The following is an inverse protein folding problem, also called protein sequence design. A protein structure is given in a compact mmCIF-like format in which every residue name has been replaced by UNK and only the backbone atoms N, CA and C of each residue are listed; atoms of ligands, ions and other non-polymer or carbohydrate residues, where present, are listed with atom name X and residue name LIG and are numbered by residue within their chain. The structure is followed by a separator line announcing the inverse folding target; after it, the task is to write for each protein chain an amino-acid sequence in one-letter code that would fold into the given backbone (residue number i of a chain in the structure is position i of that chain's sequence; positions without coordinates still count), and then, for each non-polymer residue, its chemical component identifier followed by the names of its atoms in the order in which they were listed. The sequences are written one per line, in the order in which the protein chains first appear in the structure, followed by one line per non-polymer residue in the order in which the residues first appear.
data_IF_775411562051
#
_entry.id   IF_775411562051
#
_cell.length_a   1.000
_cell.length_b   1.000
_cell.length_c   1.000
_cell.angle_alpha   90.00
_cell.angle_beta   90.00
_cell.angle_gamma   90.00
#
_symmetry.space_group_name_H-M   'P 1'
#
loop_
_entity.id
_entity.type
_entity.pdbx_description
1 polymer ?
#
# COMPACT_ATOMS: atom_id res chain seq x y z
N UNK A 1 0.29 66.15 -34.94
CA UNK A 1 -0.38 65.90 -34.32
C UNK A 1 -0.89 64.31 -34.40
N UNK A 2 -0.20 63.53 -33.75
CA UNK A 2 -0.67 62.29 -33.71
C UNK A 2 -2.40 61.94 -33.22
N UNK A 3 -3.49 60.84 -33.08
CA UNK A 3 -3.11 59.57 -32.20
C UNK A 3 -3.41 58.39 -33.00
N UNK A 4 -2.62 57.58 -32.09
CA UNK A 4 -3.28 56.19 -32.21
C UNK A 4 -4.51 55.84 -32.83
N UNK A 5 -4.11 53.85 -33.34
CA UNK A 5 -5.53 52.82 -33.49
C UNK A 5 -4.94 51.84 -33.42
N UNK A 6 -5.68 51.47 -32.67
CA UNK A 6 -5.98 49.63 -32.20
C UNK A 6 -4.68 48.79 -31.38
N UNK A 7 -4.79 48.38 -30.56
CA UNK A 7 -4.28 47.36 -30.05
C UNK A 7 -4.88 46.06 -30.53
N UNK A 8 -3.52 45.05 -31.17
CA UNK A 8 -3.75 43.97 -30.95
C UNK A 8 -3.44 43.18 -29.90
N UNK A 9 -4.48 42.32 -29.65
CA UNK A 9 -4.35 41.74 -28.24
C UNK A 9 -3.89 40.16 -28.81
N UNK A 10 -2.40 40.22 -28.30
CA UNK A 10 -1.78 38.47 -28.57
C UNK A 10 -2.79 37.47 -27.61
N UNK A 11 -3.67 37.21 -28.79
CA UNK A 11 -3.79 35.81 -28.08
C UNK A 11 -2.76 34.77 -27.57
N UNK A 12 -2.44 34.21 -26.62
CA UNK A 12 -1.52 33.14 -26.42
C UNK A 12 -2.08 32.18 -26.63
N UNK A 13 -1.81 31.26 -27.66
CA UNK A 13 -1.59 29.55 -28.07
C UNK A 13 -0.86 29.20 -27.07
N UNK A 14 -1.67 28.23 -26.02
CA UNK A 14 -0.82 27.20 -25.09
C UNK A 14 -0.49 26.09 -26.63
N UNK A 15 0.83 25.95 -25.92
CA UNK A 15 1.79 25.31 -26.54
C UNK A 15 0.78 23.28 -26.31
N UNK A 16 0.86 22.83 -26.86
CA UNK A 16 0.14 21.20 -26.81
C UNK A 16 1.41 19.87 -26.50
N UNK A 17 1.37 19.91 -24.47
CA UNK A 17 2.91 19.69 -24.40
C UNK A 17 2.34 18.87 -22.94
N UNK A 18 1.26 19.11 -22.31
CA UNK A 18 0.59 18.76 -21.75
C UNK A 18 -0.72 17.77 -21.09
N UNK A 19 -0.24 16.96 -21.87
CA UNK A 19 -1.60 15.49 -21.45
C UNK A 19 -1.31 15.14 -20.10
N UNK A 20 -2.57 14.94 -19.58
CA UNK A 20 -2.39 14.71 -17.57
C UNK A 20 -2.53 13.55 -18.14
N UNK A 21 -1.18 13.02 -17.46
CA UNK A 21 -0.83 11.30 -17.25
C UNK A 21 -1.75 11.41 -16.12
N UNK A 22 -2.93 10.75 -16.46
CA UNK A 22 -3.73 10.43 -14.60
C UNK A 22 -3.06 10.42 -13.87
N UNK A 23 -2.72 11.23 -13.04
CA UNK A 23 -1.94 10.79 -11.42
C UNK A 23 -2.60 9.36 -10.89
N UNK A 24 -2.53 7.89 -11.00
CA UNK A 24 -2.80 7.10 -10.23
C UNK A 24 -1.96 7.71 -9.42
N UNK A 25 -2.49 8.18 -8.19
CA UNK A 25 -2.03 8.59 -6.72
C UNK A 25 -1.41 6.83 -6.25
N UNK A 26 -0.72 6.19 -6.49
CA UNK A 26 -0.04 4.72 -5.70
C UNK A 26 -0.60 5.62 -4.46
N UNK A 27 -0.94 4.68 -3.85
CA UNK A 27 -2.02 5.09 -2.35
C UNK A 27 -0.26 5.22 -1.62
N UNK A 28 -0.30 6.50 -1.09
CA UNK A 28 1.19 7.13 -0.79
C UNK A 28 1.08 6.22 0.67
N UNK A 29 2.13 5.96 1.10
CA UNK A 29 2.67 5.65 2.40
C UNK A 29 1.49 5.93 3.43
N UNK A 30 1.94 7.15 3.27
CA UNK A 30 1.18 8.09 4.22
C UNK A 30 -0.41 6.82 4.77
N UNK A 31 -0.41 6.17 3.53
CA UNK A 31 -2.08 5.40 3.71
C UNK A 31 -1.72 4.77 4.71
N UNK A 32 -0.92 4.22 4.63
CA UNK A 32 -1.12 2.51 5.64
C UNK A 32 -1.15 2.48 6.78
N UNK A 33 -0.71 4.25 8.12
CA UNK A 33 -0.23 3.93 8.87
C UNK A 33 -2.16 4.30 9.36
N UNK A 34 -2.24 5.32 8.71
CA UNK A 34 -3.69 5.99 8.67
C UNK A 34 -5.29 4.92 8.41
N UNK A 35 -4.78 4.58 7.50
CA UNK A 35 -5.85 3.21 7.12
C UNK A 35 -5.79 1.86 8.75
N UNK A 36 -4.40 1.93 8.88
CA UNK A 36 -4.44 0.78 10.50
C UNK A 36 -4.91 1.92 11.39
N UNK A 37 -5.11 2.99 11.97
CA UNK A 37 -5.59 3.81 12.34
C UNK A 37 -7.41 3.65 12.24
N UNK A 38 -7.57 3.82 11.19
CA UNK A 38 -9.11 4.03 10.64
C UNK A 38 -9.84 2.42 11.36
N UNK A 39 -9.17 1.63 10.50
CA UNK A 39 -9.22 0.01 10.72
C UNK A 39 -9.50 -0.40 12.36
N UNK A 40 -8.88 0.50 13.19
CA UNK A 40 -8.71 0.42 14.47
C UNK A 40 -9.81 0.90 15.13
N UNK A 41 -10.59 1.90 14.46
CA UNK A 41 -11.36 2.29 15.15
C UNK A 41 -13.16 1.92 14.72
N UNK A 42 -12.86 1.25 13.51
CA UNK A 42 -14.22 1.08 13.04
C UNK A 42 -14.46 -0.35 12.95
N UNK A 43 -13.33 -1.44 13.55
CA UNK A 43 -13.40 -2.83 13.20
C UNK A 43 -12.85 -3.46 14.64
N UNK A 44 -13.34 -4.52 14.80
CA UNK A 44 -13.12 -5.13 16.34
C UNK A 44 -11.74 -5.43 15.86
N UNK A 45 -10.44 -6.11 16.98
CA UNK A 45 -9.17 -6.00 16.71
C UNK A 45 -8.78 -6.71 15.60
N UNK A 46 -9.44 -8.31 15.28
CA UNK A 46 -8.76 -9.37 14.52
C UNK A 46 -9.12 -8.87 13.38
N UNK A 47 -10.76 -7.86 13.22
CA UNK A 47 -11.11 -8.14 11.28
C UNK A 47 -9.90 -6.92 11.07
N UNK A 48 -9.74 -5.97 12.09
CA UNK A 48 -9.11 -4.78 11.79
C UNK A 48 -7.62 -5.18 11.26
N UNK A 49 -6.57 -6.68 11.73
CA UNK A 49 -5.63 -6.76 11.45
C UNK A 49 -5.84 -7.29 10.38
N UNK A 50 -7.09 -8.26 9.70
CA UNK A 50 -7.57 -9.00 8.69
C UNK A 50 -7.63 -8.00 7.07
N UNK A 51 -8.30 -7.01 7.63
CA UNK A 51 -8.45 -5.78 6.60
C UNK A 51 -7.10 -5.54 6.56
N UNK A 52 -6.38 -5.10 6.96
CA UNK A 52 -4.88 -4.24 6.50
C UNK A 52 -3.96 -5.16 6.07
N UNK A 53 -4.02 -6.81 6.20
CA UNK A 53 -3.24 -7.61 5.72
C UNK A 53 -3.71 -7.56 4.22
N UNK A 54 -5.09 -7.47 4.15
CA UNK A 54 -5.97 -7.31 2.84
C UNK A 54 -5.34 -6.75 2.28
N UNK A 55 -5.01 -5.36 2.70
CA UNK A 55 -4.55 -4.06 1.63
C UNK A 55 -2.83 -4.47 1.47
N UNK A 56 -2.46 -4.71 2.76
CA UNK A 56 -1.14 -5.08 2.31
C UNK A 56 -0.98 -6.46 0.67
N UNK A 57 -1.60 -6.72 0.57
CA UNK A 57 -1.40 -7.55 -0.64
C UNK A 57 -1.84 -7.00 -1.70
N UNK A 58 -3.00 -6.31 -1.46
CA UNK A 58 -3.25 -5.21 -3.15
C UNK A 58 -2.29 -4.08 -3.02
N UNK A 59 -1.39 -3.58 -2.19
CA UNK A 59 -0.14 -3.13 -2.40
C UNK A 59 1.09 -3.69 -3.13
N UNK A 60 1.35 -5.11 -2.47
CA UNK A 60 1.99 -5.67 -3.42
C UNK A 60 1.96 -6.24 -4.92
N UNK A 61 0.62 -6.38 -4.96
CA UNK A 61 0.26 -6.35 -6.41
C UNK A 61 0.48 -5.16 -7.10
N UNK A 62 0.05 -3.82 -6.77
CA UNK A 62 0.73 -2.50 -7.40
C UNK A 62 2.10 -2.44 -7.73
N UNK A 63 2.71 -3.12 -6.41
CA UNK A 63 4.05 -2.76 -6.83
C UNK A 63 4.44 -3.70 -7.64
N UNK A 64 4.21 -5.20 -7.58
CA UNK A 64 4.61 -6.16 -8.84
C UNK A 64 4.29 -5.40 -10.34
N UNK A 65 3.41 -5.07 -10.67
CA UNK A 65 2.80 -3.82 -12.22
C UNK A 65 4.00 -2.99 -12.05
N UNK A 66 4.50 -2.04 -11.45
CA UNK A 66 5.11 -1.23 -11.65
C UNK A 66 6.60 -0.79 -11.58
N UNK A 67 6.88 -1.83 -10.49
CA UNK A 67 8.19 -1.94 -10.05
C UNK A 67 9.16 -2.33 -11.43
N UNK A 68 8.83 -3.32 -12.61
CA UNK A 68 9.82 -3.27 -13.22
C UNK A 68 9.74 -2.02 -14.66
N UNK A 69 8.65 -1.34 -14.40
CA UNK A 69 8.76 -0.31 -15.37
C UNK A 69 9.15 1.18 -14.55
N UNK A 70 9.38 1.21 -13.17
CA UNK A 70 10.16 2.09 -12.58
C UNK A 70 11.64 1.65 -12.29
N UNK A 71 12.07 0.25 -12.21
CA UNK A 71 13.52 0.04 -12.63
C UNK A 71 14.05 0.24 -13.65
N UNK A 72 13.61 0.11 -14.88
CA UNK A 72 13.97 0.71 -16.21
C UNK A 72 14.00 2.29 -15.90
N UNK A 73 13.29 3.04 -15.40
CA UNK A 73 13.33 4.69 -15.65
C UNK A 73 14.58 5.19 -14.61
N UNK A 74 15.01 4.90 -13.37
CA UNK A 74 15.06 5.07 -12.03
C UNK A 74 16.40 4.89 -11.52
N UNK A 75 17.10 3.42 -11.95
CA UNK A 75 18.49 2.89 -11.74
C UNK A 75 18.55 2.30 -9.97
N UNK A 76 17.04 2.11 -9.18
CA UNK A 76 17.05 1.67 -8.38
C UNK A 76 16.22 2.55 -7.30
N UNK A 77 15.56 1.49 -6.58
CA UNK A 77 14.38 1.62 -5.59
C UNK A 77 14.79 1.24 -3.95
N UNK A 78 16.10 0.65 -3.55
CA UNK A 78 16.24 0.42 -2.62
C UNK A 78 16.24 1.22 -1.27
N UNK A 79 15.85 2.50 -1.50
CA UNK A 79 15.92 3.26 -0.49
C UNK A 79 14.51 3.51 -0.02
N UNK A 80 13.92 3.57 -1.25
CA UNK A 80 12.40 3.37 -1.61
C UNK A 80 11.29 2.22 -0.60
N UNK A 81 12.25 1.02 -0.32
CA UNK A 81 11.85 -0.06 -0.32
C UNK A 81 11.98 -0.33 1.27
N UNK A 82 13.12 0.51 1.50
CA UNK A 82 13.56 0.79 3.15
C UNK A 82 12.70 1.19 4.34
N UNK A 83 12.72 2.28 3.80
CA UNK A 83 11.29 3.60 4.27
C UNK A 83 10.27 2.59 4.12
N UNK A 84 9.42 2.46 3.15
CA UNK A 84 8.36 1.71 3.22
C UNK A 84 8.23 0.14 4.28
N UNK A 85 9.62 -0.61 4.51
CA UNK A 85 9.64 -1.64 5.17
C UNK A 85 9.20 -0.94 6.91
N UNK A 86 9.68 0.08 7.53
CA UNK A 86 9.88 0.64 8.34
C UNK A 86 8.15 0.92 8.79
N UNK A 87 7.53 1.86 7.72
CA UNK A 87 6.22 2.39 7.89
C UNK A 87 4.77 1.06 8.11
N UNK A 88 5.40 -0.19 7.08
CA UNK A 88 4.16 -0.97 6.93
C UNK A 88 4.30 -1.95 8.11
N UNK A 89 5.14 -2.20 9.39
CA UNK A 89 5.66 -2.53 10.52
C UNK A 89 5.68 -1.35 11.81
N UNK A 90 5.74 -0.47 11.45
CA UNK A 90 4.52 0.21 12.50
C UNK A 90 3.53 -0.10 12.67
N UNK A 91 2.56 0.25 11.32
CA UNK A 91 1.62 -0.05 11.36
C UNK A 91 0.56 -1.48 11.50
N UNK A 92 1.60 -2.37 11.37
CA UNK A 92 1.06 -3.95 11.36
C UNK A 92 1.10 -4.11 13.01
N UNK A 93 2.45 -3.53 13.61
CA UNK A 93 2.81 -3.81 15.18
C UNK A 93 1.41 -3.23 16.12
N UNK A 94 0.85 -2.20 15.97
CA UNK A 94 -0.43 -1.83 16.46
C UNK A 94 -1.57 -2.32 16.65
N UNK A 95 -1.99 -2.96 14.96
CA UNK A 95 -2.75 -3.84 15.14
C UNK A 95 -2.54 -4.92 15.89
N UNK A 96 -1.50 -6.14 15.97
CA UNK A 96 -0.75 -7.10 15.99
C UNK A 96 -1.38 -7.10 18.07
N UNK A 97 -0.47 -5.73 18.35
CA UNK A 97 -0.64 -5.47 19.97
C UNK A 97 -2.23 -5.29 20.35
N UNK A 98 -3.10 -4.90 19.62
CA UNK A 98 -4.34 -4.69 19.58
C UNK A 98 -5.10 -6.33 19.93
N UNK A 99 -5.11 -6.88 19.14
CA UNK A 99 -5.47 -8.12 18.31
C UNK A 99 -5.27 -8.77 19.52
N UNK A 100 -3.70 -8.77 19.90
CA UNK A 100 -3.08 -9.75 21.42
C UNK A 100 -3.99 -9.51 22.77
N UNK A 101 -4.06 -7.98 22.69
CA UNK A 101 -4.59 -7.38 24.13
C UNK A 101 -5.96 -7.54 24.64
N UNK A 102 -6.84 -8.12 23.17
CA UNK A 102 -8.01 -8.10 23.47
C UNK A 102 -8.62 -9.97 23.80
N UNK A 103 -7.62 -10.91 23.40
CA UNK A 103 -7.32 -12.08 23.19
C UNK A 103 -7.51 -12.90 22.19
N UNK A 104 -7.92 -12.01 20.83
CA UNK A 104 -8.23 -12.46 20.06
C UNK A 104 -7.09 -13.52 19.36
N UNK A 105 -5.54 -12.67 19.57
CA UNK A 105 -4.39 -13.35 18.77
C UNK A 105 -3.71 -13.86 19.99
N UNK A 106 -3.02 -14.40 19.82
CA UNK A 106 -2.05 -15.36 20.68
C UNK A 106 -0.66 -14.64 20.54
N UNK A 107 0.16 -14.57 22.05
CA UNK A 107 1.01 -13.08 22.17
C UNK A 107 2.30 -13.67 21.61
N UNK A 108 2.88 -14.66 21.12
CA UNK A 108 3.97 -15.20 20.02
C UNK A 108 4.02 -14.92 18.85
N UNK A 109 3.05 -13.98 18.68
CA UNK A 109 2.62 -13.78 16.89
C UNK A 109 3.79 -12.60 16.35
N UNK A 110 4.40 -12.59 16.11
CA UNK A 110 5.53 -11.35 15.51
C UNK A 110 4.93 -10.60 14.35
N UNK A 111 4.76 -9.53 14.14
CA UNK A 111 3.84 -8.87 13.38
C UNK A 111 4.83 -8.94 12.01
N UNK A 112 6.40 -8.96 11.39
CA UNK A 112 7.05 -8.81 10.76
C UNK A 112 7.15 -10.75 10.22
N UNK A 113 6.42 -10.95 11.15
CA UNK A 113 6.53 -12.72 10.14
C UNK A 113 5.46 -12.62 9.24
N UNK A 114 4.32 -12.27 9.46
CA UNK A 114 3.07 -12.07 8.58
C UNK A 114 3.27 -11.24 7.85
N UNK A 115 4.19 -10.33 7.75
CA UNK A 115 4.02 -9.29 6.31
C UNK A 115 5.52 -10.37 5.84
N UNK A 116 6.55 -11.26 6.29
CA UNK A 116 7.42 -12.18 5.62
C UNK A 116 6.54 -13.32 4.86
N UNK A 117 5.48 -13.89 5.46
CA UNK A 117 4.79 -14.60 5.08
C UNK A 117 4.13 -14.67 3.58
N UNK A 118 3.51 -13.28 3.72
CA UNK A 118 2.85 -12.29 2.52
C UNK A 118 3.64 -12.17 1.59
N UNK A 119 4.83 -11.45 2.21
CA UNK A 119 5.83 -11.20 0.74
C UNK A 119 6.42 -12.76 0.06
N UNK A 120 6.94 -13.64 0.78
CA UNK A 120 7.09 -14.75 0.32
C UNK A 120 6.18 -15.52 -0.48
N UNK A 121 4.90 -15.57 -0.52
CA UNK A 121 4.13 -16.08 -1.10
C UNK A 121 4.11 -15.07 -2.45
N UNK A 122 4.02 -13.63 -2.74
CA UNK A 122 4.32 -13.11 -3.90
C UNK A 122 4.90 -12.98 -4.91
N UNK A 123 6.37 -13.63 -3.96
CA UNK A 123 7.49 -13.72 -4.40
C UNK A 123 7.69 -15.66 -5.20
N UNK A 124 7.08 -15.93 -4.83
CA UNK A 124 6.53 -17.63 -5.04
C UNK A 124 5.33 -17.62 -6.55
N UNK A 125 4.24 -17.21 -6.52
CA UNK A 125 3.34 -17.13 -7.04
C UNK A 125 3.07 -15.91 -7.85
N UNK A 126 4.38 -16.09 -8.68
CA UNK A 126 4.01 -14.93 -9.95
C UNK A 126 3.37 -15.33 -11.22
N UNK A 127 2.05 -14.50 -11.23
CA UNK A 127 1.03 -14.42 -12.68
C UNK A 127 -0.02 -14.27 -11.84
N UNK A 128 -0.97 -14.26 -12.65
CA UNK A 128 -2.89 -13.82 -13.29
C UNK A 128 -3.21 -15.18 -11.80
N UNK A 129 -3.67 -14.18 -10.57
CA UNK A 129 -4.54 -14.64 -9.95
C UNK A 129 -3.93 -14.73 -8.51
N UNK A 130 -2.66 -14.63 -8.58
CA UNK A 130 -1.82 -14.87 -6.74
C UNK A 130 -2.98 -14.57 -5.81
N UNK A 131 -3.37 -13.01 -6.12
CA UNK A 131 -4.03 -12.11 -5.22
C UNK A 131 -4.76 -12.76 -4.50
N UNK A 132 -5.75 -13.34 -4.94
CA UNK A 132 -6.43 -14.21 -4.97
C UNK A 132 -6.40 -15.49 -3.41
N UNK A 133 -4.85 -16.03 -4.07
CA UNK A 133 -4.66 -16.97 -3.48
C UNK A 133 -3.89 -16.92 -2.12
N UNK A 134 -3.02 -15.20 -2.13
CA UNK A 134 -2.57 -14.50 -1.10
C UNK A 134 -3.81 -13.81 -0.24
N UNK A 135 -4.91 -13.83 -0.76
CA UNK A 135 -6.18 -13.04 0.04
C UNK A 135 -6.69 -14.27 0.55
N UNK A 136 -6.93 -15.20 0.50
CA UNK A 136 -7.43 -16.74 1.23
C UNK A 136 -6.16 -16.89 2.37
N UNK A 137 -4.62 -17.06 1.70
CA UNK A 137 -3.68 -17.10 2.80
C UNK A 137 -3.48 -15.94 4.30
N UNK A 138 -4.06 -14.88 4.16
CA UNK A 138 -4.86 -13.78 5.07
C UNK A 138 -5.98 -14.47 6.14
N UNK A 139 -6.30 -15.36 5.31
CA UNK A 139 -7.51 -16.10 6.49
C UNK A 139 -6.83 -17.30 6.97
N UNK A 140 -6.18 -17.92 6.64
CA UNK A 140 -5.50 -18.71 6.93
C UNK A 140 -4.13 -18.09 8.20
N UNK A 141 -3.47 -17.82 8.20
CA UNK A 141 -2.43 -17.13 8.82
C UNK A 141 -3.37 -16.21 10.18
N UNK A 142 -4.55 -15.95 9.96
CA UNK A 142 -5.61 -15.19 11.00
C UNK A 142 -6.04 -16.24 11.96
N UNK A 143 -6.47 -17.57 11.33
CA UNK A 143 -6.75 -18.70 11.65
C UNK A 143 -5.80 -19.13 13.01
N UNK A 144 -4.78 -19.46 11.71
CA UNK A 144 -3.08 -19.92 12.73
C UNK A 144 -2.94 -19.27 13.96
N UNK A 145 -3.00 -17.86 13.59
CA UNK A 145 -2.94 -16.60 14.85
C UNK A 145 -3.53 -16.56 16.35
N UNK A 146 -5.04 -17.69 15.93
CA UNK A 146 -5.80 -18.15 17.06
C UNK A 146 -5.51 -18.36 18.77
N UNK A 147 -5.71 -17.73 19.63
CA UNK A 147 -5.02 -19.25 20.68
C UNK A 147 -5.46 -20.10 20.42
N UNK A 148 -4.62 -21.12 20.93
CA UNK A 148 -5.51 -23.10 21.63
C UNK A 148 -6.32 -22.82 22.08
N UNK A 149 -7.68 -23.32 22.27
CA UNK A 149 -8.52 -23.50 23.22
C UNK A 149 -8.37 -23.96 24.58
#
# INVERSE_FOLDING_TARGET
MAPWAASARAVSTPSPAETPVTRTRLPARETFCRTASRLAETHAPVEALRAWLNLFVDYIATKQVIAPALNSLIGGTDAIYADSRTVLTAAIGGLVTRATGSGDIRPDIEPVDLLCALGGVSNYATGPGWEVRAKRLVDVLIAGSRPEG
#
